data_IF_242911910145
#
_entry.id   IF_242911910145
#
_cell.length_a   1.000
_cell.length_b   1.000
_cell.length_c   1.000
_cell.angle_alpha   90.00
_cell.angle_beta   90.00
_cell.angle_gamma   90.00
#
_symmetry.space_group_name_H-M   'P 1'
#
loop_
_entity.id
_entity.type
_entity.pdbx_description
1 polymer ?
#
# COMPACT_ATOMS: atom_id res chain seq x y z
N UNK A 1 -0.12 13.11 -2.66
CA UNK A 1 -0.74 11.55 -2.91
C UNK A 1 -1.76 11.53 -1.29
N UNK A 2 -1.29 11.08 -0.27
CA UNK A 2 -1.63 10.74 0.90
C UNK A 2 -2.72 12.01 1.24
N UNK A 3 -1.94 13.09 1.61
CA UNK A 3 -2.34 14.38 1.34
C UNK A 3 -3.91 15.20 0.72
N UNK A 4 -3.38 14.58 -0.41
CA UNK A 4 -4.38 14.72 -1.75
C UNK A 4 -5.46 13.84 -1.64
N UNK A 5 -5.64 12.63 -1.09
CA UNK A 5 -6.49 11.58 -0.72
C UNK A 5 -7.31 11.76 0.79
N UNK A 6 -6.69 12.61 2.00
CA UNK A 6 -7.36 12.85 2.89
C UNK A 6 -8.00 14.44 2.65
N UNK A 7 -7.46 15.18 1.69
CA UNK A 7 -8.21 16.76 1.38
C UNK A 7 -9.47 16.10 0.48
N UNK A 8 -9.28 15.16 0.01
CA UNK A 8 -10.77 14.63 -1.24
C UNK A 8 -11.30 14.28 -0.22
N UNK A 9 -11.01 13.10 0.65
CA UNK A 9 -12.27 12.83 2.03
C UNK A 9 -12.50 13.94 2.63
N UNK A 10 -12.18 15.09 3.21
CA UNK A 10 -12.57 16.10 3.86
C UNK A 10 -13.64 16.88 3.14
N UNK A 11 -13.25 17.21 1.63
CA UNK A 11 -14.38 17.73 0.88
C UNK A 11 -15.78 16.71 0.17
N UNK A 12 -15.59 15.60 0.26
CA UNK A 12 -16.49 14.38 -0.10
C UNK A 12 -17.39 14.83 1.69
N UNK A 13 -16.63 14.94 2.85
CA UNK A 13 -17.63 14.62 3.81
C UNK A 13 -18.66 15.72 4.30
N UNK A 14 -18.37 16.92 3.53
CA UNK A 14 -18.90 18.37 3.52
C UNK A 14 -20.35 18.13 2.95
N UNK A 15 -20.55 16.62 1.71
CA UNK A 15 -22.08 16.76 1.64
C UNK A 15 -22.64 15.28 2.62
N UNK A 16 -24.00 16.51 2.78
CA UNK A 16 -24.65 15.42 3.54
C UNK A 16 -25.53 14.34 2.97
N UNK A 17 -25.00 14.12 2.08
CA UNK A 17 -25.63 13.01 1.01
C UNK A 17 -24.70 11.85 1.51
N UNK A 18 -23.20 12.21 1.56
CA UNK A 18 -22.21 10.95 1.72
C UNK A 18 -22.35 10.72 3.38
N UNK A 19 -22.57 8.95 3.07
CA UNK A 19 -22.08 8.70 4.41
C UNK A 19 -20.96 8.14 4.72
N UNK A 20 -20.36 6.99 4.65
CA UNK A 20 -18.99 6.30 4.99
C UNK A 20 -18.30 6.47 3.82
N UNK A 21 -17.35 6.66 3.63
CA UNK A 21 -16.39 6.74 2.89
C UNK A 21 -14.85 5.72 2.58
N UNK A 22 -14.88 5.15 1.98
CA UNK A 22 -13.70 3.83 1.60
C UNK A 22 -12.14 4.64 1.01
N UNK A 23 -11.51 3.98 0.95
CA UNK A 23 -10.48 3.99 -0.02
C UNK A 23 -10.27 2.46 -0.40
N UNK A 24 -10.19 2.77 -1.89
CA UNK A 24 -9.08 1.70 -2.54
C UNK A 24 -8.10 2.10 -3.79
N UNK A 25 -6.78 1.50 -3.83
CA UNK A 25 -5.71 1.78 -4.93
C UNK A 25 -5.30 0.70 -5.13
N UNK A 26 -4.11 0.73 -5.96
CA UNK A 26 -3.62 -0.11 -7.10
C UNK A 26 -1.90 0.45 -6.76
N UNK A 27 -1.16 -0.59 -6.38
CA UNK A 27 0.43 -0.12 -6.53
C UNK A 27 0.65 0.90 -5.62
N UNK A 28 1.42 1.86 -6.06
CA UNK A 28 1.57 3.18 -5.59
C UNK A 28 0.14 3.68 -4.83
N UNK A 29 -1.07 3.55 -5.04
CA UNK A 29 -2.44 4.09 -5.24
C UNK A 29 -2.40 2.92 -3.49
N UNK A 30 -2.34 1.70 -3.90
CA UNK A 30 -2.54 0.67 -3.02
C UNK A 30 -1.68 0.62 -1.77
N UNK A 31 -0.90 1.64 -1.47
CA UNK A 31 0.50 2.05 -0.71
C UNK A 31 -0.37 3.33 -0.40
N UNK A 32 -0.78 3.88 -0.40
CA UNK A 32 -1.49 5.34 0.46
C UNK A 32 -2.84 4.42 0.68
N UNK A 33 -3.79 3.42 0.12
CA UNK A 33 -4.66 3.21 0.74
C UNK A 33 -4.69 2.46 2.25
N UNK A 34 -3.77 1.87 2.33
CA UNK A 34 -2.79 1.17 3.00
C UNK A 34 -2.03 1.58 4.11
N UNK A 35 -1.50 2.67 4.05
CA UNK A 35 -1.10 3.70 5.44
C UNK A 35 -1.76 4.84 5.39
N UNK A 36 -3.12 5.01 4.81
CA UNK A 36 -3.92 6.08 5.08
C UNK A 36 -4.71 5.92 6.80
N UNK A 37 -4.80 4.27 7.06
CA UNK A 37 -5.12 3.77 7.92
C UNK A 37 -4.15 3.58 9.48
N UNK A 38 -2.36 4.62 9.40
CA UNK A 38 -1.91 4.64 10.43
C UNK A 38 -2.46 5.53 11.06
N UNK A 39 -2.60 5.51 12.49
CA UNK A 39 -3.27 6.38 13.06
C UNK A 39 -2.41 7.56 13.49
N UNK A 40 -0.68 8.01 13.27
CA UNK A 40 -0.24 8.87 13.17
C UNK A 40 -0.48 10.02 11.77
N UNK A 41 -0.67 9.38 11.13
CA UNK A 41 -1.16 10.53 9.69
C UNK A 41 -2.25 10.81 9.88
N UNK A 42 -3.35 9.76 10.58
CA UNK A 42 -4.98 10.10 10.53
C UNK A 42 -5.09 11.46 11.53
N UNK A 43 -3.97 11.53 12.35
CA UNK A 43 -4.19 12.70 13.36
C UNK A 43 -3.75 13.62 12.90
N UNK A 44 -2.13 13.73 12.03
CA UNK A 44 -2.03 14.97 11.32
C UNK A 44 -2.64 15.23 9.94
N UNK A 45 -3.89 14.26 9.48
CA UNK A 45 -4.18 14.79 7.70
C UNK A 45 -5.22 14.36 8.05
N UNK A 46 -6.78 14.23 8.90
CA UNK A 46 -7.82 14.04 9.26
C UNK A 46 -8.19 12.86 9.35
N UNK A 47 -9.70 12.97 9.38
CA UNK A 47 -10.59 11.88 9.92
C UNK A 47 -10.00 10.58 8.91
N UNK A 48 -10.21 9.51 9.60
CA UNK A 48 -10.33 7.75 9.36
C UNK A 48 -11.01 7.63 7.88
N UNK A 49 -11.24 7.06 6.60
CA UNK A 49 -11.29 6.54 5.90
C UNK A 49 -12.07 5.02 6.82
N UNK A 50 -13.51 4.77 6.37
CA UNK A 50 -14.38 3.72 7.01
C UNK A 50 -13.79 2.28 6.12
N UNK A 51 -13.30 2.40 5.37
CA UNK A 51 -12.77 0.70 5.07
C UNK A 51 -11.63 1.11 4.21
N UNK A 52 -10.61 0.11 3.40
CA UNK A 52 -9.35 0.57 2.92
C UNK A 52 -9.41 -0.82 2.27
N UNK A 53 -8.97 -0.61 0.87
CA UNK A 53 -9.20 -2.32 -0.29
C UNK A 53 -7.54 -1.07 -0.81
N UNK A 54 -6.27 -1.92 -0.48
CA UNK A 54 -5.01 -2.41 -1.17
C UNK A 54 -5.09 -2.96 -2.13
N UNK A 55 -4.67 -2.58 -3.30
CA UNK A 55 -4.43 -3.60 -4.40
C UNK A 55 -2.99 -3.99 -4.28
N UNK A 56 -1.90 -4.69 -4.30
CA UNK A 56 -0.39 -4.64 -4.32
C UNK A 56 0.38 -3.89 -3.87
N UNK A 57 0.03 -3.32 -2.65
CA UNK A 57 0.54 -2.27 -2.05
C UNK A 57 2.22 -2.34 -1.88
N UNK A 58 3.60 -1.56 -2.25
CA UNK A 58 4.49 -1.37 -1.77
C UNK A 58 4.27 -1.14 -0.48
N UNK A 59 4.29 -2.04 0.58
CA UNK A 59 4.82 -2.17 2.39
C UNK A 59 5.97 -2.34 2.80
N UNK A 60 6.74 -1.72 2.29
CA UNK A 60 7.96 -1.34 2.54
C UNK A 60 8.59 0.01 3.99
N UNK A 61 7.74 0.64 4.47
CA UNK A 61 7.98 1.28 5.44
C UNK A 61 6.97 0.20 6.61
N UNK A 62 8.08 0.75 7.45
CA UNK A 62 7.58 -0.06 8.97
C UNK A 62 7.27 1.16 9.82
N UNK A 63 6.51 1.79 10.06
CA UNK A 63 6.08 1.91 11.39
C UNK A 63 6.50 1.91 12.84
N UNK A 64 7.30 3.18 13.60
CA UNK A 64 7.70 2.88 14.61
C UNK A 64 7.21 2.60 15.88
N UNK A 65 5.57 3.12 15.80
CA UNK A 65 4.31 3.53 16.56
C UNK A 65 3.46 2.17 15.66
N UNK A 66 3.18 1.42 16.21
CA UNK A 66 1.95 0.07 15.65
C UNK A 66 0.71 0.67 16.36
N UNK A 67 0.16 1.60 16.21
CA UNK A 67 -0.95 1.92 15.75
C UNK A 67 -1.55 2.56 14.76
N UNK A 68 -2.61 1.93 14.35
CA UNK A 68 -3.56 1.55 13.08
C UNK A 68 -4.91 1.41 13.55
N UNK A 69 -6.00 2.81 12.92
CA UNK A 69 -7.50 2.85 12.97
C UNK A 69 -7.88 1.30 13.32
N UNK A 70 -8.98 1.02 13.83
CA UNK A 70 -9.71 -0.42 13.47
C UNK A 70 -11.23 0.03 11.93
N UNK A 71 -10.67 0.45 11.32
CA UNK A 71 -11.07 0.49 9.90
C UNK A 71 -10.91 -0.80 8.99
N UNK A 72 -11.86 -1.47 8.78
CA UNK A 72 -11.36 -2.76 8.30
C UNK A 72 -10.42 -2.76 6.65
N UNK A 73 -9.42 -3.43 6.52
CA UNK A 73 -8.85 -3.31 5.59
C UNK A 73 -8.69 -5.07 5.02
N UNK A 74 -8.86 -4.69 3.66
CA UNK A 74 -8.86 -5.91 2.59
C UNK A 74 -7.94 -5.95 1.77
N UNK A 75 -6.70 -6.30 1.88
CA UNK A 75 -5.69 -6.20 0.49
C UNK A 75 -5.91 -7.86 -0.32
N UNK A 76 -5.45 -7.05 -1.39
CA UNK A 76 -5.89 -8.19 -2.78
C UNK A 76 -4.02 -7.90 -3.03
N UNK A 77 -3.54 -9.50 -3.28
CA UNK A 77 -2.14 -9.46 -3.74
C UNK A 77 -2.00 -10.89 -4.79
N UNK A 78 -1.06 -10.57 -5.07
CA UNK A 78 -0.27 -11.85 -6.20
C UNK A 78 0.79 -12.21 -5.91
N UNK A 79 1.25 -13.68 -5.55
CA UNK A 79 2.56 -14.20 -4.96
C UNK A 79 3.38 -13.96 -5.58
N UNK A 80 3.49 -13.78 -7.17
CA UNK A 80 4.16 -13.63 -7.91
C UNK A 80 4.86 -12.57 -8.65
N UNK A 81 4.58 -11.73 -7.58
CA UNK A 81 4.62 -9.96 -7.59
C UNK A 81 5.89 -9.61 -7.30
N UNK A 82 6.90 -9.43 -8.81
CA UNK A 82 8.33 -9.00 -8.21
C UNK A 82 8.52 -7.66 -8.61
N UNK A 83 7.38 -7.06 -8.52
CA UNK A 83 7.58 -5.53 -7.74
C UNK A 83 7.27 -4.90 -6.78
N UNK A 84 6.19 -4.95 -6.43
CA UNK A 84 5.96 -5.10 -4.96
C UNK A 84 6.07 -6.33 -3.83
N UNK A 85 7.19 -7.17 -3.83
CA UNK A 85 6.76 -8.64 -3.47
C UNK A 85 6.17 -8.29 -2.34
N UNK A 86 5.17 -9.92 -2.13
CA UNK A 86 4.19 -10.08 -1.22
C UNK A 86 4.89 -10.54 0.60
N UNK A 87 6.25 -10.90 0.55
CA UNK A 87 6.63 -11.08 1.88
C UNK A 87 6.81 -9.60 2.89
N UNK A 88 6.49 -8.32 2.05
CA UNK A 88 6.83 -7.08 3.02
C UNK A 88 4.93 -6.88 3.20
N UNK A 89 4.40 -7.09 2.13
CA UNK A 89 2.56 -7.11 3.27
C UNK A 89 2.19 -7.96 4.29
N UNK A 90 3.03 -9.11 3.95
CA UNK A 90 3.09 -10.69 4.56
C UNK A 90 3.39 -10.13 6.52
N UNK A 91 4.87 -9.36 6.96
CA UNK A 91 5.70 -9.10 7.59
C UNK A 91 4.62 -7.50 7.97
N UNK A 92 3.50 -7.18 7.41
CA UNK A 92 3.02 -6.19 8.63
C UNK A 92 1.80 -6.41 8.35
N UNK A 93 1.36 -7.42 8.07
CA UNK A 93 -0.31 -7.74 8.62
C UNK A 93 -0.64 -8.02 9.66
N UNK A 94 0.55 -8.77 10.45
CA UNK A 94 0.33 -9.45 11.93
C UNK A 94 0.03 -8.03 13.05
N UNK A 95 0.44 -6.25 12.31
CA UNK A 95 -0.12 -5.62 13.07
C UNK A 95 -0.89 -4.74 12.91
N UNK A 96 -1.71 -5.03 11.96
CA UNK A 96 -3.09 -4.46 11.58
C UNK A 96 -4.08 -5.39 12.12
N UNK A 97 -5.21 -4.52 12.82
CA UNK A 97 -5.96 -4.83 13.88
C UNK A 97 -6.82 -6.02 13.06
N UNK A 98 -7.60 -5.25 11.77
CA UNK A 98 -8.78 -5.65 11.21
C UNK A 98 -7.99 -5.58 9.99
N UNK A 99 -7.19 -6.57 9.12
CA UNK A 99 -6.67 -6.40 8.39
C UNK A 99 -7.21 -7.76 7.96
N UNK A 100 -7.52 -8.30 6.80
CA UNK A 100 -7.50 -9.71 5.69
C UNK A 100 -6.80 -9.34 4.32
N UNK A 101 -5.67 -10.43 4.36
CA UNK A 101 -4.79 -10.56 2.95
C UNK A 101 -5.11 -11.71 2.74
N UNK A 102 -5.41 -11.39 1.21
CA UNK A 102 -6.15 -12.45 0.09
C UNK A 102 -4.89 -12.60 -1.00
N UNK A 103 -4.85 -13.40 -0.80
CA UNK A 103 -3.13 -13.99 -1.89
C UNK A 103 -3.63 -14.40 -3.32
N UNK A 104 -3.62 -14.43 -4.34
CA UNK A 104 -4.07 -14.93 -5.85
C UNK A 104 -2.82 -15.58 -6.43
N UNK A 105 -2.96 -17.00 -6.20
CA UNK A 105 -1.35 -17.67 -6.87
C UNK A 105 -1.30 -17.28 -7.91
N UNK A 106 0.39 -17.45 -8.55
CA UNK A 106 0.85 -16.87 -9.79
C UNK A 106 0.76 -15.71 -10.62
N UNK A 107 0.00 -14.90 -9.80
CA UNK A 107 -0.44 -13.43 -9.86
C UNK A 107 0.88 -12.51 -9.94
N UNK A 108 0.92 -12.14 -10.70
CA UNK A 108 1.60 -10.96 -10.72
C UNK A 108 1.18 -9.63 -10.31
N UNK A 109 2.31 -8.07 -10.58
CA UNK A 109 2.02 -6.90 -10.25
C UNK A 109 1.11 -6.70 -11.80
N UNK A 110 -0.50 -6.05 -11.04
CA UNK A 110 -1.11 -5.35 -12.02
C UNK A 110 -1.86 -6.69 -12.47
N UNK A 111 -2.35 -7.57 -11.90
CA UNK A 111 -2.71 -8.77 -12.03
C UNK A 111 -4.56 -8.60 -12.53
N UNK A 112 -5.10 -7.86 -11.83
CA UNK A 112 -6.61 -7.15 -12.39
C UNK A 112 -6.34 -6.34 -14.02
N UNK A 113 -5.53 -6.03 -14.30
CA UNK A 113 -5.62 -5.83 -15.94
C UNK A 113 -5.73 -6.61 -17.09
N UNK A 114 -5.58 -6.53 -18.06
CA UNK A 114 -5.81 -7.10 -18.84
C UNK A 114 -4.31 -7.76 -20.03
N UNK A 115 -3.17 -7.32 -19.45
CA UNK A 115 -2.03 -7.21 -20.15
C UNK A 115 -1.59 -8.58 -20.02
N UNK A 116 -0.67 -8.59 -21.23
CA UNK A 116 0.02 -10.16 -21.67
C UNK A 116 0.90 -10.20 -20.47
N UNK A 117 1.74 -11.21 -19.74
CA UNK A 117 3.45 -11.52 -19.97
C UNK A 117 4.02 -10.41 -20.36
N UNK A 118 4.64 -9.61 -19.51
CA UNK A 118 5.44 -8.33 -20.07
C UNK A 118 6.51 -8.23 -19.10
N UNK A 119 7.71 -8.00 -19.02
CA UNK A 119 8.72 -7.50 -18.85
C UNK A 119 8.76 -5.90 -18.67
N UNK A 120 8.84 -5.51 -17.60
CA UNK A 120 9.36 -3.39 -17.69
C UNK A 120 10.79 -3.44 -17.32
N UNK A 121 11.67 -3.11 -17.95
CA UNK A 121 13.25 -3.26 -17.41
C UNK A 121 13.33 -1.68 -16.84
N UNK A 122 12.24 -0.78 -17.14
CA UNK A 122 12.71 0.72 -16.45
C UNK A 122 12.02 0.25 -15.11
N UNK A 123 11.27 -0.49 -14.94
CA UNK A 123 10.53 -0.61 -13.01
C UNK A 123 11.42 -0.36 -12.20
N UNK A 124 11.53 0.71 -11.18
CA UNK A 124 12.48 0.14 -10.45
C UNK A 124 11.17 -0.02 -9.04
N UNK A 125 12.33 -0.66 -8.07
CA UNK A 125 11.70 -1.60 -6.92
C UNK A 125 12.84 -2.03 -6.07
N UNK A 126 12.52 -2.12 -4.80
CA UNK A 126 13.37 -2.17 -3.63
C UNK A 126 13.20 -3.70 -2.33
N UNK A 127 13.61 -4.74 -3.27
CA UNK A 127 12.82 -6.35 -3.25
C UNK A 127 13.34 -6.39 -1.77
N UNK A 128 14.68 -5.93 -1.03
CA UNK A 128 15.37 -6.71 0.05
C UNK A 128 15.58 -5.34 1.25
N UNK A 129 15.06 -4.05 1.22
CA UNK A 129 15.28 -2.96 2.09
C UNK A 129 13.49 -2.82 2.81
N UNK A 130 13.55 -2.53 3.99
CA UNK A 130 12.16 -1.83 4.62
C UNK A 130 13.15 -0.15 5.02
N UNK A 131 11.78 0.53 5.00
CA UNK A 131 12.60 1.75 5.78
C UNK A 131 11.90 2.14 6.96
N UNK A 132 12.43 2.56 8.15
CA UNK A 132 11.52 2.70 9.36
C UNK A 132 10.75 4.46 9.59
N UNK A 133 9.57 4.63 9.69
CA UNK A 133 9.25 5.82 9.79
C UNK A 133 8.48 6.02 11.62
N UNK A 134 9.15 7.19 12.14
CA UNK A 134 8.90 7.25 13.27
C UNK A 134 7.49 8.46 12.97
N UNK A 135 6.90 8.84 14.91
CA UNK A 135 5.65 9.45 14.63
C UNK A 135 5.87 10.87 14.13
N UNK A 136 7.29 11.38 14.39
CA UNK A 136 6.93 12.99 13.41
C UNK A 136 7.30 12.56 11.72
N UNK A 137 6.99 11.33 11.16
CA UNK A 137 7.33 11.01 9.91
C UNK A 137 8.60 11.38 9.53
N UNK A 138 9.72 11.24 10.60
CA UNK A 138 11.42 10.79 10.12
C UNK A 138 11.46 9.92 9.20
N UNK A 139 11.84 9.33 8.19
CA UNK A 139 12.13 7.64 7.80
C UNK A 139 13.79 7.78 7.44
N UNK A 140 13.84 6.76 8.12
CA UNK A 140 15.51 6.03 7.70
C UNK A 140 15.02 4.95 7.20
N UNK A 141 16.16 4.15 6.55
CA UNK A 141 16.68 2.78 5.59
C UNK A 141 17.50 2.29 6.51
N UNK A 142 18.05 1.25 6.44
CA UNK A 142 19.07 0.77 6.71
C UNK A 142 19.73 0.06 5.33
N UNK A 143 21.41 0.53 5.67
CA UNK A 143 22.18 0.35 4.45
C UNK A 143 22.65 -1.05 4.80
N UNK A 144 23.41 -0.68 5.30
CA UNK A 144 25.05 -2.23 5.33
C UNK A 144 25.03 -2.99 6.88
N UNK A 145 24.94 -3.41 7.38
CA UNK A 145 25.46 -3.96 9.00
C UNK A 145 25.23 -2.82 9.29
N UNK A 146 23.90 -3.03 9.76
CA UNK A 146 22.89 -2.53 10.27
C UNK A 146 23.07 -0.71 10.90
N UNK A 147 23.96 -0.15 9.84
CA UNK A 147 23.87 1.39 10.05
C UNK A 147 21.99 1.39 9.02
N UNK A 148 22.12 3.02 9.97
CA UNK A 148 20.97 3.49 9.16
C UNK A 148 20.99 4.89 9.06
N UNK A 149 20.38 5.45 7.79
CA UNK A 149 21.04 6.49 7.34
C UNK A 149 19.10 7.14 6.88
N UNK A 150 19.50 8.55 7.47
CA UNK A 150 18.48 8.95 7.64
C UNK A 150 17.75 9.32 5.88
N UNK A 151 16.52 9.19 6.16
CA UNK A 151 15.61 9.68 4.55
C UNK A 151 14.53 10.54 4.58
N UNK A 152 14.61 11.52 5.08
CA UNK A 152 14.32 12.70 5.85
C UNK A 152 14.56 13.92 4.48
N UNK A 153 15.24 14.32 4.09
CA UNK A 153 15.73 14.82 2.68
C UNK A 153 15.14 14.10 1.31
N UNK A 154 15.10 14.92 0.20
CA UNK A 154 14.98 14.52 -1.09
C UNK A 154 16.32 13.86 -1.72
N UNK A 155 17.21 14.82 -1.27
CA UNK A 155 18.42 14.09 -1.65
C UNK A 155 18.88 13.16 -1.37
N UNK A 156 18.56 12.83 -0.07
CA UNK A 156 19.06 10.91 0.61
C UNK A 156 18.30 10.19 -0.01
N UNK A 157 16.79 10.60 -0.10
CA UNK A 157 16.21 9.53 -0.69
C UNK A 157 16.28 9.08 -2.31
N UNK A 158 16.69 9.94 -3.13
CA UNK A 158 17.34 10.27 -4.46
C UNK A 158 18.27 9.26 -4.32
N UNK A 159 19.39 9.33 -3.31
CA UNK A 159 20.74 8.47 -3.37
C UNK A 159 20.62 7.03 -2.86
N UNK A 160 19.70 7.38 -1.77
CA UNK A 160 19.03 5.56 -1.33
C UNK A 160 18.49 4.57 -2.51
N UNK A 161 17.87 5.72 -3.06
CA UNK A 161 17.45 4.50 -4.51
C UNK A 161 18.23 4.58 -5.55
N UNK A 162 19.43 5.91 -5.43
CA UNK A 162 20.00 5.41 -6.93
C UNK A 162 20.86 4.14 -6.11
N UNK A 163 21.57 3.72 -5.33
CA UNK A 163 22.01 2.80 -4.54
C UNK A 163 21.53 1.32 -4.36
N UNK A 164 20.42 1.01 -4.03
CA UNK A 164 19.87 0.03 -3.50
C UNK A 164 18.79 -0.37 -4.75
N UNK A 165 18.59 0.36 -5.47
CA UNK A 165 16.87 0.32 -6.62
C UNK A 165 17.49 -0.96 -7.32
N UNK A 166 16.82 -1.90 -7.65
CA UNK A 166 16.85 -3.02 -8.50
C UNK A 166 15.80 -2.25 -9.84
N UNK A 167 15.88 -3.03 -11.04
CA UNK A 167 15.27 -2.41 -12.07
C UNK A 167 15.01 -3.54 -12.96
N UNK A 168 13.53 -3.70 -13.35
CA UNK A 168 12.83 -4.45 -14.33
C UNK A 168 11.86 -5.22 -13.19
N UNK A 169 10.76 -5.46 -13.90
CA UNK A 169 9.74 -6.15 -13.06
C UNK A 169 8.60 -6.84 -14.12
N UNK A 170 7.89 -7.56 -14.13
CA UNK A 170 7.13 -8.56 -14.57
C UNK A 170 5.44 -7.80 -14.28
N UNK A 171 5.10 -7.76 -15.01
CA UNK A 171 3.33 -7.36 -14.95
C UNK A 171 2.65 -8.24 -15.61
N UNK A 172 1.35 -8.37 -15.46
CA UNK A 172 0.26 -9.84 -16.61
C UNK A 172 -0.67 -9.82 -15.82
N UNK A 173 -1.88 -9.15 -16.38
CA UNK A 173 -3.23 -9.50 -16.15
C UNK A 173 -3.49 -11.48 -15.71
N UNK A 174 -4.01 -11.51 -14.74
CA UNK A 174 -4.85 -12.70 -14.23
C UNK A 174 -6.21 -13.00 -14.20
N UNK A 175 -7.10 -13.12 -15.06
CA UNK A 175 -8.35 -13.60 -15.61
C UNK A 175 -9.48 -13.76 -14.19
N UNK A 176 -8.90 -15.05 -13.52
CA UNK A 176 -9.36 -15.23 -12.58
C UNK A 176 -9.28 -14.79 -11.33
N UNK A 177 -7.93 -14.17 -10.72
CA UNK A 177 -7.42 -13.22 -10.10
C UNK A 177 -8.77 -11.93 -10.27
N UNK A 178 -8.62 -11.49 -11.22
CA UNK A 178 -9.63 -10.30 -11.69
C UNK A 178 -11.04 -10.57 -11.42
N UNK A 179 -10.87 -11.03 -11.76
CA UNK A 179 -12.95 -12.03 -11.76
C UNK A 179 -13.08 -12.10 -9.96
N UNK A 180 -12.40 -12.68 -9.22
CA UNK A 180 -12.56 -12.77 -7.79
C UNK A 180 -12.30 -11.44 -7.04
N UNK A 181 -11.34 -10.79 -7.44
CA UNK A 181 -10.65 -9.43 -6.48
C UNK A 181 -11.80 -8.66 -7.01
N UNK A 182 -13.03 -8.22 -8.24
CA UNK A 182 -14.09 -7.61 -8.50
C UNK A 182 -15.12 -7.90 -7.60
N UNK A 183 -15.25 -9.52 -7.61
CA UNK A 183 -16.33 -9.72 -6.24
C UNK A 183 -16.24 -9.61 -5.05
N UNK A 184 -15.04 -9.20 -4.64
CA UNK A 184 -14.52 -9.25 -3.44
C UNK A 184 -14.26 -7.69 -2.90
N UNK A 185 -14.17 -6.86 -3.95
CA UNK A 185 -14.19 -5.64 -3.58
C UNK A 185 -15.81 -5.16 -3.78
N UNK A 186 -16.26 -5.08 -4.58
CA UNK A 186 -18.39 -5.02 -3.99
C UNK A 186 -18.29 -5.65 -2.80
N UNK A 187 -18.25 -7.17 -2.48
CA UNK A 187 -18.88 -7.66 -1.38
C UNK A 187 -18.16 -6.81 0.08
N UNK A 188 -16.94 -6.92 -0.07
CA UNK A 188 -16.39 -6.13 1.24
C UNK A 188 -17.02 -4.41 1.18
N UNK A 189 -16.84 -3.90 0.12
CA UNK A 189 -17.28 -2.03 0.42
C UNK A 189 -19.12 -2.18 0.83
N UNK A 190 -19.80 -3.02 -0.38
CA UNK A 190 -20.80 -3.46 0.16
C UNK A 190 -21.50 -3.54 1.89
N UNK A 191 -20.38 -4.59 2.00
CA UNK A 191 -20.43 -4.91 3.66
C UNK A 191 -20.07 -3.60 4.99
N UNK A 192 -19.12 -2.58 4.32
CA UNK A 192 -18.34 -1.69 5.37
C UNK A 192 -19.11 -0.25 5.30
N UNK A 193 -19.55 -0.43 3.89
CA UNK A 193 -20.18 1.34 3.65
C UNK A 193 -21.30 1.24 4.05
N UNK A 194 -22.18 0.66 4.07
CA UNK A 194 -23.82 0.58 5.04
C UNK A 194 -24.19 1.20 5.64
#
# INVERSE_FOLDING_TARGET
MLVDAFRTRAVLEQDSRIGKIGIAGWSLGGTVALYSAWSPLIEILGAPFDAHLPFYPAAHLRPEIQIWSDSPILILHGDADDWTPLHFVEGLVPQLPNATLHVYPDAHHSFDCEKEFTWLPKAVHLNKRTARIAKNGHMSGELLLGIRWPLNQRWQRRWVIRILRNRGAHVQGHPTARADALVRSREFFSKQLR
#
